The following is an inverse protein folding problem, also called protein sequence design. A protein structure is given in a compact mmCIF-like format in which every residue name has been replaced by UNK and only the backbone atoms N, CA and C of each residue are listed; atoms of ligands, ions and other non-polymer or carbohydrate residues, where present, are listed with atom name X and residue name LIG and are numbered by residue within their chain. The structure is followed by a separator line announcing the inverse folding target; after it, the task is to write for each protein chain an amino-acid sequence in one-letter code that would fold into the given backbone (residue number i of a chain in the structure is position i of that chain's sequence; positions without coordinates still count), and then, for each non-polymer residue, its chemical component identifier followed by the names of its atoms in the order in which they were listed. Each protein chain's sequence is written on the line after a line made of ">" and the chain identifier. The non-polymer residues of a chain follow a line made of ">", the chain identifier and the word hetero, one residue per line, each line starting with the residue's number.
data_IF_819026787428
#
_entry.id   IF_819026787428
#
_cell.length_a   1.000
_cell.length_b   1.000
_cell.length_c   1.000
_cell.angle_alpha   90.00
_cell.angle_beta   90.00
_cell.angle_gamma   90.00
#
_symmetry.space_group_name_H-M   'P 1'
#
loop_
_entity.id
_entity.type
_entity.pdbx_description
1 polymer ?
#
# COMPACT_ATOMS: atom_id res chain seq x y z
N UNK A 1 35.56 29.99 34.58
CA UNK A 1 34.42 29.79 34.42
C UNK A 1 33.96 30.07 32.60
N UNK A 2 34.21 29.49 31.70
CA UNK A 2 33.91 29.42 30.30
C UNK A 2 32.67 29.15 29.75
N UNK A 3 32.49 30.75 29.38
CA UNK A 3 31.10 31.10 28.92
C UNK A 3 30.46 30.33 27.36
N UNK A 4 29.50 29.63 27.77
CA UNK A 4 28.96 28.86 26.62
C UNK A 4 28.55 29.72 25.32
N UNK A 5 29.47 29.36 24.35
CA UNK A 5 29.07 30.23 22.73
C UNK A 5 27.59 29.41 22.55
N UNK A 6 26.45 30.40 22.30
CA UNK A 6 25.16 29.78 21.74
C UNK A 6 25.55 30.29 20.59
N UNK A 7 25.25 28.97 19.69
CA UNK A 7 25.11 28.85 17.99
C UNK A 7 23.84 29.53 17.69
N UNK A 8 24.06 30.29 17.17
CA UNK A 8 22.18 30.69 16.29
C UNK A 8 22.45 30.29 15.52
N UNK A 9 21.58 29.23 15.02
CA UNK A 9 21.03 28.38 14.67
C UNK A 9 20.22 29.60 13.59
N UNK A 10 20.85 29.68 12.49
CA UNK A 10 20.52 30.14 11.70
C UNK A 10 18.82 29.58 10.87
N UNK A 11 17.93 30.23 10.82
CA UNK A 11 16.44 29.81 10.13
C UNK A 11 17.16 30.38 8.72
N UNK A 12 16.85 29.41 8.29
CA UNK A 12 17.38 29.07 6.61
C UNK A 12 15.76 29.30 6.69
N UNK A 13 15.46 30.60 5.61
CA UNK A 13 14.16 30.35 4.68
C UNK A 13 14.02 29.66 4.11
N UNK A 14 12.96 28.82 3.84
CA UNK A 14 13.02 28.06 2.44
C UNK A 14 12.85 29.25 1.22
N UNK A 15 13.51 29.70 0.82
CA UNK A 15 13.21 30.77 -0.22
C UNK A 15 12.64 30.10 -1.59
N UNK A 16 12.15 28.98 -1.55
CA UNK A 16 11.65 28.65 -3.15
C UNK A 16 10.79 27.38 -3.09
N UNK A 17 10.47 27.40 -1.51
CA UNK A 17 9.43 25.73 -1.90
C UNK A 17 7.88 26.63 -2.77
N UNK A 18 7.72 25.76 -4.30
CA UNK A 18 6.56 26.01 -4.48
C UNK A 18 5.53 25.39 -3.49
N UNK A 19 4.62 25.77 -3.85
CA UNK A 19 3.11 25.22 -2.85
C UNK A 19 2.69 23.76 -2.97
N UNK A 20 2.71 22.75 -2.47
CA UNK A 20 2.40 21.23 -2.79
C UNK A 20 1.28 21.68 -3.95
N UNK A 21 1.61 21.07 -4.99
CA UNK A 21 0.31 20.55 -5.47
C UNK A 21 -0.75 19.57 -5.30
N UNK A 22 -2.20 19.58 -5.11
CA UNK A 22 -2.95 18.38 -4.44
C UNK A 22 -3.20 17.55 -6.05
N UNK A 23 -3.04 16.27 -5.60
CA UNK A 23 -3.49 15.06 -6.93
C UNK A 23 -4.76 14.60 -6.59
N UNK A 24 -5.61 14.14 -6.88
CA UNK A 24 -6.54 13.47 -6.84
C UNK A 24 -6.17 12.07 -6.64
N UNK A 25 -6.75 11.11 -5.35
CA UNK A 25 -6.44 10.21 -4.32
C UNK A 25 -7.81 9.47 -4.35
N UNK A 26 -8.07 7.58 -4.42
CA UNK A 26 -9.34 7.14 -4.18
C UNK A 26 -8.80 6.91 -2.55
N UNK A 27 -9.26 7.27 -1.83
CA UNK A 27 -9.35 6.58 -0.44
C UNK A 27 -10.77 5.84 0.20
N UNK A 28 -10.10 4.60 0.43
CA UNK A 28 -10.98 3.73 1.68
C UNK A 28 -10.23 3.80 2.86
N UNK A 29 -11.12 4.92 3.00
CA UNK A 29 -11.22 5.15 4.82
C UNK A 29 -11.85 3.74 5.88
N UNK A 30 -11.43 3.39 6.99
CA UNK A 30 -12.51 2.38 7.78
C UNK A 30 -13.33 3.47 8.13
N UNK A 31 -14.07 3.97 8.15
CA UNK A 31 -14.98 5.12 8.40
C UNK A 31 -16.09 4.76 7.83
N UNK A 32 -15.26 4.86 6.62
CA UNK A 32 -16.17 4.91 5.12
C UNK A 32 -16.88 3.57 5.11
N UNK A 33 -18.20 3.35 3.90
CA UNK A 33 -18.34 2.83 3.30
C UNK A 33 -18.24 3.12 1.95
N UNK A 34 -17.83 3.67 1.87
CA UNK A 34 -17.57 3.92 0.17
C UNK A 34 -16.38 4.72 -0.23
N UNK A 35 -15.58 4.83 -1.39
CA UNK A 35 -13.99 5.30 -1.52
C UNK A 35 -14.71 6.77 -1.59
N UNK A 36 -13.23 7.34 -0.85
CA UNK A 36 -13.69 8.81 -0.99
C UNK A 36 -12.60 9.27 -1.91
N UNK A 37 -12.93 10.72 -2.84
CA UNK A 37 -11.95 11.51 -3.47
C UNK A 37 -11.46 12.28 -2.48
N UNK A 38 -10.36 12.07 -2.74
CA UNK A 38 -9.25 13.01 -1.82
C UNK A 38 -8.28 13.40 -2.67
N UNK A 39 -7.95 15.21 -1.96
CA UNK A 39 -6.87 15.68 -2.52
C UNK A 39 -5.90 15.41 -1.92
N UNK A 40 -4.25 14.66 -2.19
CA UNK A 40 -3.33 14.03 -1.58
C UNK A 40 -2.10 15.40 -1.59
N UNK A 41 -1.66 15.65 -0.75
CA UNK A 41 -0.70 16.90 -0.92
C UNK A 41 0.52 16.10 -1.94
N UNK A 42 1.46 16.76 -2.63
CA UNK A 42 2.03 15.98 -3.47
C UNK A 42 3.36 17.36 -4.16
N UNK A 43 4.33 17.13 -3.56
CA UNK A 43 5.69 17.75 -3.74
C UNK A 43 5.83 17.71 -5.28
N UNK A 44 5.69 18.90 -5.67
CA UNK A 44 5.93 18.71 -7.59
C UNK A 44 7.06 19.52 -7.61
N UNK A 45 8.17 18.88 -8.33
CA UNK A 45 9.23 19.92 -8.31
C UNK A 45 8.99 20.88 -9.99
N UNK A 46 9.74 22.06 -10.18
CA UNK A 46 9.70 22.74 -10.65
C UNK A 46 10.23 22.17 -12.34
N UNK A 47 11.12 21.39 -12.19
CA UNK A 47 10.95 20.50 -13.53
C UNK A 47 11.12 19.02 -13.06
N UNK A 48 10.24 18.28 -13.72
CA UNK A 48 10.20 16.68 -13.50
C UNK A 48 11.24 16.21 -14.06
N UNK A 49 11.48 15.45 -13.74
CA UNK A 49 12.52 14.25 -14.41
C UNK A 49 12.99 13.12 -13.06
N UNK A 50 13.23 12.02 -13.91
CA UNK A 50 13.69 10.76 -13.03
C UNK A 50 14.54 11.09 -11.84
N UNK A 51 15.78 11.70 -11.80
CA UNK A 51 16.01 12.12 -10.72
C UNK A 51 15.28 13.04 -9.79
N UNK A 52 14.22 13.26 -10.38
CA UNK A 52 13.17 14.72 -9.41
C UNK A 52 12.25 14.74 -9.87
N UNK A 53 11.47 13.08 -9.37
CA UNK A 53 10.19 12.28 -9.55
C UNK A 53 9.35 13.47 -8.27
N UNK A 54 7.78 14.09 -8.80
CA UNK A 54 6.58 14.63 -7.57
C UNK A 54 6.60 13.00 -6.45
N UNK A 55 6.38 13.70 -5.36
CA UNK A 55 6.43 12.77 -4.36
C UNK A 55 5.22 13.18 -3.60
N UNK A 56 4.56 12.44 -3.58
CA UNK A 56 3.23 12.36 -2.62
C UNK A 56 3.05 12.64 -1.06
N UNK A 57 2.75 13.17 0.08
CA UNK A 57 2.67 13.13 1.41
C UNK A 57 1.40 12.21 1.28
N UNK A 58 1.55 10.83 1.86
CA UNK A 58 0.91 10.10 1.47
C UNK A 58 0.34 9.77 3.36
N UNK A 59 1.49 9.96 3.99
CA UNK A 59 2.25 10.30 5.44
C UNK A 59 0.25 11.26 6.27
N UNK A 60 0.39 12.05 5.60
CA UNK A 60 -0.51 13.48 5.55
C UNK A 60 -1.85 12.73 5.47
N UNK A 61 -2.53 11.64 4.66
CA UNK A 61 -3.12 10.74 4.42
C UNK A 61 -4.00 9.70 5.70
N UNK A 62 -2.72 9.07 5.38
CA UNK A 62 -2.82 7.80 5.71
C UNK A 62 -2.60 7.79 7.63
N UNK A 63 -1.71 8.77 8.12
CA UNK A 63 -0.93 9.19 9.56
C UNK A 63 0.14 8.12 9.59
N UNK A 64 1.05 8.58 10.49
CA UNK A 64 2.32 7.69 10.49
C UNK A 64 2.39 6.63 11.38
N UNK A 65 1.02 6.67 12.36
CA UNK A 65 0.99 5.40 13.08
C UNK A 65 1.00 4.35 13.11
N UNK A 66 1.25 3.71 11.69
CA UNK A 66 1.14 2.20 11.12
C UNK A 66 2.34 2.33 10.07
N UNK A 67 2.85 1.10 9.78
CA UNK A 67 3.65 0.95 8.62
C UNK A 67 2.86 1.03 7.33
N UNK A 68 3.38 1.81 6.53
CA UNK A 68 2.64 2.47 5.12
C UNK A 68 3.60 1.03 3.81
N UNK A 69 2.51 0.49 3.56
CA UNK A 69 2.70 -0.79 2.63
C UNK A 69 2.38 0.26 1.15
N UNK A 70 3.26 -0.08 0.28
CA UNK A 70 3.71 0.20 -0.92
C UNK A 70 3.29 -0.97 -2.02
N UNK A 71 2.08 -0.77 -2.60
CA UNK A 71 2.25 -1.51 -3.54
C UNK A 71 1.84 -1.09 -4.90
N UNK A 72 2.78 -1.38 -6.40
CA UNK A 72 2.24 -1.49 -8.08
C UNK A 72 1.58 -1.93 -8.29
N UNK A 73 0.10 -2.13 -8.26
CA UNK A 73 -0.74 -2.95 -9.58
C UNK A 73 -0.93 -2.59 -11.26
N UNK A 74 -0.89 -3.48 -11.91
CA UNK A 74 -1.21 -3.34 -12.75
C UNK A 74 -2.64 -3.76 -13.66
N UNK A 75 -3.73 -3.19 -13.89
CA UNK A 75 -4.79 -3.28 -14.71
C UNK A 75 -5.18 -2.75 -16.29
N UNK A 76 -5.92 -4.13 -17.15
CA UNK A 76 -6.20 -3.63 -18.51
C UNK A 76 -7.51 -2.92 -18.20
N UNK A 77 -7.47 -1.86 -19.12
CA UNK A 77 -8.91 -0.83 -19.47
C UNK A 77 -9.32 -1.70 -20.60
N UNK A 78 -10.62 -1.22 -21.06
CA UNK A 78 -11.53 -2.90 -21.57
C UNK A 78 -10.80 -2.05 -23.65
N UNK A 79 -10.41 -1.56 -23.20
CA UNK A 79 -9.24 -1.52 -25.00
C UNK A 79 -8.05 -1.99 -24.85
N UNK A 80 -7.69 -2.67 -24.05
CA UNK A 80 -6.28 -3.29 -23.52
C UNK A 80 -5.37 -2.99 -23.11
N UNK A 81 -5.56 -1.50 -23.17
CA UNK A 81 -4.38 -0.33 -22.75
C UNK A 81 -4.12 -0.56 -21.11
N UNK A 82 -2.85 -1.00 -20.89
CA UNK A 82 -2.46 -1.19 -19.42
C UNK A 82 -2.40 0.08 -18.68
N UNK A 83 -2.65 0.23 -17.22
CA UNK A 83 -3.47 1.20 -16.25
C UNK A 83 -2.50 0.43 -15.55
N UNK A 84 -1.46 1.53 -14.53
CA UNK A 84 -0.47 1.02 -13.34
C UNK A 84 -1.25 1.94 -11.74
N UNK A 85 -1.52 1.76 -10.71
CA UNK A 85 -2.06 2.01 -9.81
C UNK A 85 -0.93 2.17 -8.50
N UNK A 86 -0.64 3.13 -7.62
CA UNK A 86 0.23 2.89 -6.61
C UNK A 86 -0.49 2.42 -5.73
N UNK A 87 -0.88 1.16 -4.50
CA UNK A 87 -1.85 1.49 -3.52
C UNK A 87 -0.69 1.02 -2.34
N UNK A 88 -1.33 2.62 -1.57
CA UNK A 88 -0.67 2.37 0.09
C UNK A 88 -1.01 1.99 0.68
N UNK A 89 -1.08 1.09 1.60
CA UNK A 89 -1.92 0.54 2.69
C UNK A 89 -1.44 -0.07 4.04
N UNK A 90 -2.47 0.94 5.07
CA UNK A 90 -2.10 0.23 6.41
C UNK A 90 -3.04 -1.19 6.48
N UNK A 91 -2.23 -1.76 7.40
CA UNK A 91 -2.84 -3.38 8.15
C UNK A 91 -2.73 -3.25 9.63
N UNK A 92 -3.13 -3.12 10.20
CA UNK A 92 -3.30 -3.61 11.71
C UNK A 92 -4.28 -4.25 12.77
N UNK A 93 -4.61 -5.37 12.73
CA UNK A 93 -6.02 -5.89 13.85
C UNK A 93 -6.34 -4.69 15.05
N UNK A 94 -5.75 -4.16 15.26
CA UNK A 94 -6.33 -3.20 16.75
C UNK A 94 -7.21 -1.90 15.28
N UNK A 95 -6.82 -1.77 14.41
CA UNK A 95 -7.52 -0.88 13.51
C UNK A 95 -8.94 -1.40 13.10
N UNK A 96 -10.13 -0.30 12.88
CA UNK A 96 -11.46 -1.07 12.53
C UNK A 96 -11.33 -1.69 11.12
N UNK A 97 -12.15 -2.14 10.88
CA UNK A 97 -12.39 -3.27 9.65
C UNK A 97 -12.80 -2.46 8.60
N UNK A 98 -11.83 -2.08 7.31
CA UNK A 98 -12.35 -0.95 6.34
C UNK A 98 -13.94 -2.00 5.45
N UNK A 99 -14.75 -1.62 5.77
CA UNK A 99 -16.30 -1.52 4.91
C UNK A 99 -15.83 -1.43 3.70
N UNK A 100 -15.42 -0.42 3.20
CA UNK A 100 -15.12 -0.15 1.75
C UNK A 100 -14.38 -1.38 0.87
N UNK A 101 -13.29 -1.94 1.83
CA UNK A 101 -12.87 -3.04 1.25
C UNK A 101 -13.51 -4.71 1.37
N UNK A 102 -14.27 -4.46 2.13
CA UNK A 102 -15.81 -6.10 2.78
C UNK A 102 -16.43 -6.04 1.35
N UNK A 103 -16.56 -4.48 0.86
CA UNK A 103 -17.76 -4.26 0.00
C UNK A 103 -17.49 -5.11 -1.53
N UNK A 104 -15.94 -4.64 -1.85
CA UNK A 104 -15.26 -5.05 -2.85
C UNK A 104 -14.84 -6.41 -2.85
N UNK A 105 -14.24 -7.09 -1.46
CA UNK A 105 -14.42 -8.17 -1.40
C UNK A 105 -14.93 -9.15 -0.15
N UNK A 106 -15.95 -9.34 -0.17
CA UNK A 106 -16.45 -9.78 1.07
C UNK A 106 -15.55 -10.95 1.88
N UNK A 107 -14.40 -11.97 1.34
CA UNK A 107 -14.08 -13.07 1.93
C UNK A 107 -12.65 -12.01 2.85
N UNK A 108 -12.52 -11.16 2.51
CA UNK A 108 -11.20 -10.54 3.21
C UNK A 108 -11.81 -9.92 3.92
N UNK A 109 -10.89 -9.33 5.02
CA UNK A 109 -11.45 -8.45 6.61
C UNK A 109 -9.76 -7.93 6.66
N UNK A 110 -9.76 -6.49 5.65
CA UNK A 110 -9.04 -5.74 5.82
C UNK A 110 -9.38 -4.73 7.29
N UNK A 111 -8.31 -4.68 7.80
CA UNK A 111 -7.99 -2.96 9.25
C UNK A 111 -7.34 -2.39 9.09
N UNK A 112 -7.99 -1.40 8.54
CA UNK A 112 -6.85 0.24 8.32
C UNK A 112 -7.16 0.62 6.95
N UNK A 113 -6.40 1.53 6.92
CA UNK A 113 -6.72 2.77 5.71
C UNK A 113 -6.18 1.77 4.34
N UNK A 114 -7.07 2.35 3.17
CA UNK A 114 -5.76 1.80 1.82
C UNK A 114 -5.74 3.61 0.94
N UNK A 115 -5.41 3.92 -0.01
CA UNK A 115 -5.30 5.21 -0.43
C UNK A 115 -4.63 4.33 -2.16
N UNK A 116 -5.33 4.67 -2.92
CA UNK A 116 -4.81 4.21 -4.27
C UNK A 116 -4.85 6.00 -5.11
N UNK A 117 -3.20 5.69 -5.88
CA UNK A 117 -3.40 6.76 -6.71
C UNK A 117 -2.72 6.21 -7.75
N UNK A 118 -2.88 6.94 -9.20
CA UNK A 118 -2.52 6.29 -10.58
C UNK A 118 -1.28 6.72 -11.00
N UNK A 119 -0.66 5.83 -11.65
CA UNK A 119 1.11 6.02 -11.68
C UNK A 119 0.81 6.18 -13.13
N UNK A 120 1.81 7.65 -13.32
CA UNK A 120 1.92 8.02 -14.55
C UNK A 120 2.92 7.28 -15.20
N UNK A 121 2.50 7.50 -16.61
CA UNK A 121 3.86 7.33 -17.61
C UNK A 121 5.22 7.40 -17.22
N UNK A 122 5.24 8.69 -16.96
CA UNK A 122 6.44 9.63 -17.01
C UNK A 122 6.73 10.70 -15.63
N UNK A 123 6.09 9.61 -14.51
CA UNK A 123 5.89 10.37 -13.21
C UNK A 123 5.42 8.95 -12.11
N UNK A 124 6.04 9.58 -11.16
CA UNK A 124 5.19 8.68 -9.96
C UNK A 124 4.08 8.23 -9.71
N UNK A 125 3.09 9.49 -9.72
CA UNK A 125 1.82 9.55 -9.40
C UNK A 125 1.14 10.46 -10.57
N UNK A 126 -0.41 10.42 -10.57
CA UNK A 126 -0.93 11.36 -11.03
C UNK A 126 -2.54 10.98 -10.52
N UNK A 127 -3.31 12.33 -10.96
CA UNK A 127 -4.45 12.54 -10.42
C UNK A 127 -5.54 11.84 -11.59
N UNK A 128 -6.61 10.79 -10.98
CA UNK A 128 -7.74 9.76 -11.14
C UNK A 128 -8.57 10.96 -11.18
N UNK A 129 -9.13 11.67 -12.32
CA UNK A 129 -9.79 12.84 -12.75
C UNK A 129 -11.22 12.16 -13.31
N UNK A 130 -11.29 10.71 -13.70
CA UNK A 130 -12.81 10.48 -14.60
C UNK A 130 -13.27 9.11 -13.66
N UNK A 131 -14.68 8.83 -13.80
CA UNK A 131 -15.20 7.92 -12.72
C UNK A 131 -14.62 6.39 -13.82
N UNK A 132 -14.27 6.64 -14.72
CA UNK A 132 -13.90 5.68 -15.95
C UNK A 132 -12.23 4.96 -15.35
N UNK A 133 -11.39 5.97 -14.55
CA UNK A 133 -10.52 5.67 -13.99
C UNK A 133 -10.64 5.14 -12.47
N UNK A 134 -11.58 5.79 -11.83
CA UNK A 134 -12.12 5.20 -10.47
C UNK A 134 -12.48 3.67 -10.50
N UNK A 135 -13.46 3.14 -11.45
CA UNK A 135 -13.23 1.73 -11.43
C UNK A 135 -12.11 1.11 -11.79
N UNK A 136 -10.92 1.43 -12.55
CA UNK A 136 -10.15 0.53 -12.74
C UNK A 136 -8.73 0.91 -11.29
N UNK A 137 -8.95 1.90 -10.57
CA UNK A 137 -8.45 1.98 -9.50
C UNK A 137 -8.95 0.68 -8.56
N UNK A 138 -10.31 1.17 -8.36
CA UNK A 138 -11.04 0.07 -7.57
C UNK A 138 -10.96 -1.28 -8.04
N UNK A 139 -10.50 -1.86 -9.25
CA UNK A 139 -10.11 -3.19 -9.57
C UNK A 139 -8.75 -3.01 -9.58
N UNK A 140 -7.79 -2.70 -9.49
CA UNK A 140 -6.25 -2.79 -9.34
C UNK A 140 -6.50 -3.02 -7.61
N UNK A 141 -7.30 -2.21 -6.82
CA UNK A 141 -7.35 -2.56 -5.35
C UNK A 141 -8.07 -3.99 -4.95
N UNK A 142 -9.15 -4.29 -6.13
CA UNK A 142 -9.22 -5.71 -5.83
C UNK A 142 -8.31 -6.69 -5.93
N UNK A 143 -7.64 -6.67 -6.83
CA UNK A 143 -6.47 -7.36 -7.17
C UNK A 143 -5.58 -7.67 -5.90
N UNK A 144 -5.02 -6.40 -5.36
CA UNK A 144 -4.38 -5.97 -4.29
C UNK A 144 -4.95 -6.85 -3.36
N UNK A 145 -6.18 -7.16 -3.12
CA UNK A 145 -7.00 -8.21 -1.93
C UNK A 145 -6.73 -8.98 -1.69
N UNK A 146 -6.94 -9.72 -3.33
CA UNK A 146 -6.84 -11.01 -3.95
C UNK A 146 -5.80 -11.73 -3.18
N UNK A 147 -4.76 -11.01 -3.63
CA UNK A 147 -3.49 -11.28 -3.23
C UNK A 147 -3.12 -11.10 -1.89
N UNK A 148 -3.57 -10.31 -0.72
CA UNK A 148 -3.09 -10.37 0.32
C UNK A 148 -3.83 -11.21 1.02
N UNK A 149 -4.82 -12.19 0.40
CA UNK A 149 -5.69 -12.97 1.06
C UNK A 149 -4.92 -13.70 1.54
N UNK A 150 -4.43 -14.89 0.72
CA UNK A 150 -3.47 -16.02 1.10
C UNK A 150 -2.12 -15.58 2.36
N UNK A 151 -2.03 -14.47 2.32
CA UNK A 151 -0.83 -13.69 3.32
C UNK A 151 -1.65 -13.19 5.07
N UNK A 152 -3.01 -13.01 4.33
CA UNK A 152 -3.56 -12.59 5.97
C UNK A 152 -4.04 -13.89 6.13
N UNK A 153 -4.80 -14.97 6.00
CA UNK A 153 -4.84 -16.15 6.34
C UNK A 153 -3.78 -16.97 6.91
N UNK A 154 -2.55 -16.50 6.94
CA UNK A 154 -1.65 -17.76 7.36
C UNK A 154 -1.13 -16.80 8.78
N UNK A 155 -1.96 -15.67 9.05
CA UNK A 155 -1.65 -15.01 10.40
C UNK A 155 -0.43 -14.43 10.31
N UNK A 156 0.22 -14.19 9.16
CA UNK A 156 1.86 -13.07 9.30
C UNK A 156 1.53 -12.13 9.30
N UNK A 157 2.44 -11.21 9.68
CA UNK A 157 2.61 -9.82 10.49
C UNK A 157 3.05 -8.60 9.11
N UNK A 158 1.67 -8.35 8.54
CA UNK A 158 1.99 -7.99 7.24
C UNK A 158 3.05 -7.10 6.50
N UNK A 159 4.08 -6.83 8.13
CA UNK A 159 4.94 -5.59 7.58
C UNK A 159 6.22 -6.10 7.02
N UNK A 160 6.32 -7.37 6.37
CA UNK A 160 7.42 -7.50 5.14
C UNK A 160 7.24 -8.81 4.22
N UNK A 161 5.71 -8.53 3.87
CA UNK A 161 5.00 -10.46 3.32
C UNK A 161 4.14 -9.70 2.15
N UNK A 162 4.00 -8.93 2.17
CA UNK A 162 2.81 -7.90 0.72
C UNK A 162 3.62 -7.77 -0.38
N UNK A 163 3.10 -7.82 -1.73
CA UNK A 163 3.91 -7.66 -2.56
C UNK A 163 4.08 -6.77 -3.00
N UNK A 164 5.25 -6.05 -3.32
CA UNK A 164 5.29 -5.04 -3.91
C UNK A 164 5.08 -4.25 -5.23
N UNK A 165 4.54 -5.79 -5.98
CA UNK A 165 4.39 -5.44 -7.42
C UNK A 165 2.95 -6.67 -7.96
N UNK A 166 2.35 -6.60 -8.36
CA UNK A 166 1.16 -6.92 -8.81
C UNK A 166 1.01 -6.89 -10.48
N UNK A 167 1.66 -8.08 -11.35
CA UNK A 167 1.73 -7.67 -12.65
C UNK A 167 0.23 -8.20 -13.50
N UNK A 168 0.28 -7.81 -14.45
CA UNK A 168 -1.28 -8.39 -15.19
C UNK A 168 -1.48 -10.10 -15.30
N UNK A 169 -0.26 -10.53 -15.13
CA UNK A 169 -0.24 -11.88 -15.21
C UNK A 169 -0.43 -12.95 -13.95
N UNK A 170 -0.64 -12.28 -12.81
CA UNK A 170 -0.82 -12.89 -11.71
C UNK A 170 -2.41 -13.12 -11.35
N UNK A 171 -3.10 -13.15 -12.26
CA UNK A 171 -4.25 -13.96 -12.07
C UNK A 171 -3.93 -14.85 -11.35
N UNK A 172 -5.06 -15.20 -10.20
CA UNK A 172 -5.20 -16.61 -9.83
C UNK A 172 -5.19 -18.18 -10.78
N UNK A 173 -4.42 -18.26 -11.01
CA UNK A 173 -3.94 -19.60 -11.82
C UNK A 173 -4.34 -20.39 -10.73
N UNK A 174 -5.84 -20.75 -10.04
CA UNK A 174 -6.44 -21.80 -8.45
C UNK A 174 -4.90 -22.64 -8.43
N UNK A 175 -3.86 -22.73 -7.89
CA UNK A 175 -3.16 -23.52 -7.37
C UNK A 175 -3.37 -23.82 -6.18
N UNK A 176 -4.29 -24.75 -5.80
CA UNK A 176 -4.52 -25.85 -4.72
C UNK A 176 -3.10 -26.39 -5.13
N UNK A 177 -2.26 -26.15 -3.90
CA UNK A 177 -0.69 -26.68 -3.08
C UNK A 177 -1.43 -27.24 -2.32
N UNK A 178 -2.09 -29.38 -2.09
CA UNK A 178 -1.88 -29.93 -1.46
C UNK A 178 -0.16 -29.83 -0.94
N UNK A 179 0.18 -29.65 0.07
CA UNK A 179 1.32 -30.22 0.83
C UNK A 179 2.49 -29.55 0.46
N UNK A 180 3.48 -28.84 1.22
CA UNK A 180 4.17 -30.38 2.11
C UNK A 180 4.86 -29.56 3.16
N UNK A 181 5.05 -30.79 4.15
CA UNK A 181 5.57 -30.50 5.73
C UNK A 181 6.84 -29.67 5.91
N UNK A 182 6.36 -29.04 6.76
CA UNK A 182 7.68 -28.78 7.82
C UNK A 182 9.86 -29.45 7.74
N UNK A 183 10.58 -27.91 7.45
CA UNK A 183 11.65 -28.66 8.34
C UNK A 183 11.96 -27.58 8.83
N UNK A 184 12.11 -27.76 10.16
CA UNK A 184 12.71 -27.22 11.03
C UNK A 184 11.67 -27.81 12.57
N UNK A 185 11.87 -28.46 13.08
CA UNK A 185 11.76 -28.61 14.61
C UNK A 185 13.03 -29.79 15.00
N UNK A 186 13.98 -29.68 15.55
CA UNK A 186 15.10 -30.24 15.92
C UNK A 186 14.91 -30.17 17.25
N UNK A 187 15.08 -31.57 17.80
CA UNK A 187 15.14 -31.34 19.74
C UNK A 187 14.16 -31.28 20.55
N UNK A 188 13.45 -32.96 20.68
CA UNK A 188 13.76 -33.27 22.01
C UNK A 188 13.38 -34.66 22.59
N UNK A 189 13.75 -35.76 22.78
CA UNK A 189 14.09 -36.35 24.04
C UNK A 189 12.10 -37.67 23.79
N UNK A 190 12.26 -38.72 23.82
CA UNK A 190 13.93 -39.76 24.62
C UNK A 190 12.71 -41.66 25.04
N UNK A 191 13.39 -42.27 24.63
CA UNK A 191 13.65 -43.35 25.69
C UNK A 191 12.29 -44.55 25.05
N UNK A 192 12.53 -45.68 25.44
CA UNK A 192 11.75 -47.23 26.07
C UNK A 192 10.29 -47.31 25.47
N UNK A 193 10.02 -48.23 24.72
CA UNK A 193 11.11 -49.76 25.63
C UNK A 193 9.93 -50.84 25.32
N UNK A 194 10.36 -52.12 24.89
CA UNK A 194 9.84 -53.35 24.94
C UNK A 194 8.66 -53.72 23.97
N UNK A 195 8.82 -54.44 22.86
CA UNK A 195 8.07 -56.06 22.28
C UNK A 195 6.59 -56.04 23.19
N UNK A 196 5.83 -56.85 22.85
CA UNK A 196 5.30 -58.46 23.39
C UNK A 196 6.10 -59.20 22.60
#
# INVERSE_FOLDING_TARGET
>A
MPALRTHSIRRISPRNTLPPRALTGLLFDETASRPLIIDVPTAIPRRESENRPRFPCVEAVLHVGYPIHECSVTVQDPRGMERRFLIFAQFNSALPMNRGCRQLLRRIIWSGPILVMLQGTNVLVTSILSAHMRRLAEQALLRFLEQSEGILAVGFDLNNTLPAEIPLCCLPHVHVFLGQTSIASYIALSATSVKP
#
